data_IF_003399238734
#
_entry.id   IF_003399238734
#
_cell.length_a   1.000
_cell.length_b   1.000
_cell.length_c   1.000
_cell.angle_alpha   90.00
_cell.angle_beta   90.00
_cell.angle_gamma   90.00
#
_symmetry.space_group_name_H-M   'P 1'
#
loop_
_entity.id
_entity.type
_entity.pdbx_description
1 polymer ?
#
# COMPACT_ATOMS: atom_id res chain seq x y z
N UNK A 1 -70.08 33.65 -20.73
CA UNK A 1 -69.46 33.40 -19.17
C UNK A 1 -69.42 31.77 -19.45
N UNK A 2 -67.87 31.42 -19.26
CA UNK A 2 -68.07 30.12 -19.08
C UNK A 2 -68.55 28.66 -18.27
N UNK A 3 -68.23 27.58 -18.44
CA UNK A 3 -67.17 26.55 -18.05
C UNK A 3 -67.40 25.62 -18.63
N UNK A 4 -66.16 24.66 -19.11
CA UNK A 4 -65.49 23.64 -19.61
C UNK A 4 -65.89 22.73 -18.38
N UNK A 5 -66.09 21.47 -18.91
CA UNK A 5 -65.53 20.30 -18.39
C UNK A 5 -65.20 19.17 -19.55
N UNK A 6 -64.23 18.64 -19.83
CA UNK A 6 -63.57 17.71 -20.40
C UNK A 6 -63.90 16.17 -20.46
N UNK A 7 -64.43 15.50 -20.43
CA UNK A 7 -64.27 14.23 -19.83
C UNK A 7 -62.79 13.72 -20.42
N UNK A 8 -62.00 12.89 -19.39
CA UNK A 8 -60.79 12.36 -19.63
C UNK A 8 -60.55 10.78 -20.57
N UNK A 9 -59.96 10.89 -21.81
CA UNK A 9 -59.59 10.20 -22.34
C UNK A 9 -58.92 9.06 -21.96
N UNK A 10 -59.97 7.67 -21.30
CA UNK A 10 -58.89 6.74 -21.19
C UNK A 10 -57.96 6.28 -22.29
N UNK A 11 -56.49 6.11 -22.14
CA UNK A 11 -55.91 5.26 -23.29
C UNK A 11 -55.06 3.70 -22.28
N UNK A 12 -56.01 3.16 -22.62
CA UNK A 12 -54.96 2.14 -22.59
C UNK A 12 -54.18 2.23 -23.46
N UNK A 13 -52.69 2.04 -23.56
CA UNK A 13 -51.83 1.53 -24.47
C UNK A 13 -50.71 0.46 -24.35
N UNK A 14 -51.31 -0.26 -25.18
CA UNK A 14 -50.13 -2.03 -24.47
C UNK A 14 -48.95 -1.47 -24.65
N UNK A 15 -48.23 -2.78 -24.24
CA UNK A 15 -47.11 -3.41 -23.99
C UNK A 15 -46.14 -3.11 -25.17
N UNK A 16 -44.89 -2.97 -24.79
CA UNK A 16 -44.27 -3.55 -26.17
C UNK A 16 -42.52 -3.29 -25.58
N UNK A 17 -42.23 -4.59 -25.16
CA UNK A 17 -40.55 -4.86 -24.54
C UNK A 17 -39.53 -4.12 -25.09
N UNK A 18 -38.64 -3.57 -24.51
CA UNK A 18 -37.78 -2.99 -24.67
C UNK A 18 -36.67 -2.85 -23.58
N UNK A 19 -36.60 -4.09 -22.89
CA UNK A 19 -35.32 -4.22 -22.08
C UNK A 19 -33.92 -4.57 -23.15
N UNK A 20 -33.54 -2.99 -23.25
CA UNK A 20 -32.32 -2.99 -23.24
C UNK A 20 -31.19 -3.19 -22.39
N UNK A 21 -30.89 -4.46 -22.85
CA UNK A 21 -29.97 -5.37 -22.51
C UNK A 21 -28.63 -4.03 -22.86
N UNK A 22 -28.07 -3.38 -21.81
CA UNK A 22 -26.88 -2.64 -21.91
C UNK A 22 -26.04 -4.02 -21.38
N UNK A 23 -25.40 -5.10 -22.83
CA UNK A 23 -24.17 -5.20 -22.93
C UNK A 23 -22.91 -4.52 -22.46
N UNK A 24 -22.49 -4.24 -21.05
CA UNK A 24 -21.49 -3.78 -20.61
C UNK A 24 -20.41 -4.48 -20.77
N UNK A 25 -19.60 -4.62 -22.33
CA UNK A 25 -18.93 -4.80 -22.93
C UNK A 25 -17.66 -4.96 -21.41
N UNK A 26 -17.09 -5.73 -21.35
CA UNK A 26 -16.32 -5.81 -19.88
C UNK A 26 -15.49 -4.56 -20.16
N UNK A 27 -15.21 -3.23 -19.83
CA UNK A 27 -13.87 -2.75 -20.08
C UNK A 27 -12.80 -3.63 -19.76
N UNK A 28 -11.86 -3.47 -20.70
CA UNK A 28 -10.36 -4.37 -20.35
C UNK A 28 -10.22 -3.19 -18.54
N UNK A 29 -9.96 -3.80 -17.38
CA UNK A 29 -9.33 -3.11 -16.30
C UNK A 29 -7.94 -2.89 -16.55
N UNK A 30 -7.88 -1.28 -16.96
CA UNK A 30 -6.69 -0.29 -17.14
C UNK A 30 -5.74 -1.09 -16.39
N UNK A 31 -4.74 -1.43 -16.35
CA UNK A 31 -3.96 -2.17 -15.53
C UNK A 31 -2.71 -1.25 -16.33
N UNK A 32 -3.18 0.54 -15.68
CA UNK A 32 -1.81 1.42 -15.75
C UNK A 32 -2.13 2.44 -14.98
N UNK A 33 -2.24 2.45 -13.81
CA UNK A 33 -2.23 3.53 -12.91
C UNK A 33 -1.57 2.47 -11.44
N UNK A 34 -0.60 1.53 -11.64
CA UNK A 34 0.37 1.19 -10.63
C UNK A 34 1.94 1.40 -11.37
N UNK A 35 2.51 1.15 -12.43
CA UNK A 35 3.66 1.76 -12.61
C UNK A 35 4.14 3.04 -12.34
N UNK A 36 3.24 4.31 -12.18
CA UNK A 36 4.22 5.30 -11.61
C UNK A 36 4.38 5.86 -10.07
N UNK A 37 3.00 4.77 -9.74
CA UNK A 37 3.32 4.70 -8.26
C UNK A 37 3.89 3.80 -7.79
N UNK A 38 4.54 2.79 -8.40
CA UNK A 38 6.04 1.81 -8.49
C UNK A 38 7.41 2.66 -8.29
N UNK A 39 7.34 3.32 -9.39
CA UNK A 39 8.29 4.09 -10.25
C UNK A 39 8.98 4.98 -8.70
N UNK A 40 7.54 5.84 -8.23
CA UNK A 40 7.66 6.65 -7.55
C UNK A 40 7.92 6.21 -5.73
N UNK A 41 7.60 4.94 -5.53
CA UNK A 41 8.20 4.34 -4.35
C UNK A 41 9.61 3.97 -4.58
N UNK A 42 10.14 3.23 -5.80
CA UNK A 42 11.41 2.44 -5.74
C UNK A 42 12.27 4.15 -6.01
N UNK A 43 12.20 5.31 -6.43
CA UNK A 43 12.62 6.89 -6.37
C UNK A 43 12.54 7.44 -5.19
N UNK A 44 12.17 7.10 -4.41
CA UNK A 44 11.91 7.48 -2.87
C UNK A 44 13.06 6.86 -1.39
N UNK A 45 12.95 7.38 -0.18
CA UNK A 45 13.87 6.89 0.24
C UNK A 45 13.24 5.80 1.69
N UNK A 46 12.12 5.05 1.16
CA UNK A 46 11.30 3.81 1.52
C UNK A 46 11.93 2.77 1.38
N UNK A 47 11.58 1.89 1.82
CA UNK A 47 12.06 0.69 1.69
C UNK A 47 10.99 -0.57 1.64
N UNK A 48 11.50 -1.50 1.44
CA UNK A 48 10.01 -3.03 1.17
C UNK A 48 9.69 -3.11 2.99
N UNK A 49 10.56 -2.73 4.09
CA UNK A 49 9.97 -2.93 5.25
C UNK A 49 8.72 -2.19 5.41
N UNK A 50 8.99 -0.53 4.91
CA UNK A 50 8.38 0.27 4.79
C UNK A 50 7.14 -0.23 4.19
N UNK A 51 6.74 -0.83 3.16
CA UNK A 51 5.83 -1.01 2.42
C UNK A 51 4.76 -2.33 2.96
N UNK A 52 5.66 -3.16 3.60
CA UNK A 52 4.86 -3.91 4.29
C UNK A 52 3.92 -3.30 5.37
N UNK A 53 5.01 -2.47 5.92
CA UNK A 53 3.93 -2.11 6.88
C UNK A 53 2.93 -1.07 6.54
N UNK A 54 3.07 -0.41 5.53
CA UNK A 54 1.72 0.59 4.67
C UNK A 54 0.75 -0.41 4.35
N UNK A 55 1.39 -1.33 3.72
CA UNK A 55 0.52 -2.46 3.38
C UNK A 55 -0.38 -3.17 4.27
N UNK A 56 0.00 -3.72 4.99
CA UNK A 56 -0.57 -3.74 6.52
C UNK A 56 -1.97 -3.35 7.14
N UNK A 57 -1.27 -2.10 7.31
CA UNK A 57 -2.46 -1.27 8.01
C UNK A 57 -3.59 -0.78 6.86
N UNK A 58 -3.52 -1.02 5.51
CA UNK A 58 -4.50 -1.13 4.82
C UNK A 58 -5.25 -2.16 4.22
N UNK A 59 -4.80 -3.16 4.95
CA UNK A 59 -5.22 -4.50 4.45
C UNK A 59 -4.86 -5.02 2.81
N UNK A 60 -3.56 -4.57 2.58
CA UNK A 60 -2.73 -4.95 1.35
C UNK A 60 -1.30 -6.01 1.73
N UNK A 61 -1.28 -6.32 0.66
CA UNK A 61 0.54 -6.74 0.92
C UNK A 61 1.46 -5.74 0.67
N UNK A 62 2.80 -6.22 0.66
CA UNK A 62 3.93 -5.15 0.35
C UNK A 62 3.54 -4.51 -1.00
N UNK A 63 3.25 -5.42 -1.85
CA UNK A 63 2.88 -4.68 -3.02
C UNK A 63 1.99 -3.40 -3.34
N UNK A 64 0.87 -3.83 -2.91
CA UNK A 64 -0.35 -2.66 -2.24
C UNK A 64 0.38 -1.74 -1.50
N UNK A 65 1.15 -2.16 -0.43
CA UNK A 65 2.03 -0.92 -0.25
C UNK A 65 2.83 0.18 -0.58
N UNK A 66 3.71 -0.60 -1.87
CA UNK A 66 4.31 0.27 -2.53
C UNK A 66 3.50 0.91 -3.10
N UNK A 67 2.04 0.64 -3.78
CA UNK A 67 1.36 1.94 -4.84
C UNK A 67 1.07 2.40 -3.61
N UNK A 68 0.73 2.25 -2.70
CA UNK A 68 -0.08 3.42 -1.88
C UNK A 68 1.09 4.16 -0.91
N UNK A 69 2.40 4.11 -0.97
CA UNK A 69 3.41 5.29 -0.57
C UNK A 69 3.88 5.55 -1.64
N UNK A 70 3.56 5.17 -3.42
CA UNK A 70 4.09 5.79 -4.59
C UNK A 70 2.53 6.97 -4.87
N UNK A 71 1.59 6.70 -4.21
CA UNK A 71 0.36 7.39 -4.34
C UNK A 71 0.39 8.27 -3.22
N UNK A 72 0.77 8.67 -2.58
CA UNK A 72 1.54 9.73 -1.49
C UNK A 72 2.37 10.68 -1.80
N UNK A 73 2.65 10.05 -2.40
CA UNK A 73 4.28 10.71 -2.53
C UNK A 73 4.02 11.50 -4.53
N UNK A 74 3.43 11.00 -4.83
CA UNK A 74 2.89 11.77 -6.30
C UNK A 74 1.53 12.50 -6.04
N UNK A 75 0.82 12.68 -5.35
CA UNK A 75 -0.32 13.78 -4.82
C UNK A 75 0.16 14.18 -3.90
N UNK A 76 1.39 14.61 -4.05
CA UNK A 76 1.75 15.84 -2.52
C UNK A 76 2.13 15.87 -0.98
N UNK A 77 1.89 14.51 -0.92
CA UNK A 77 1.29 14.15 0.80
C UNK A 77 2.47 13.30 1.14
N UNK A 78 3.49 13.08 0.59
CA UNK A 78 4.43 12.20 1.07
C UNK A 78 5.27 11.91 2.60
N UNK A 79 5.35 13.62 2.91
CA UNK A 79 5.31 14.09 4.13
C UNK A 79 4.32 13.20 5.30
N UNK A 80 3.05 12.66 4.80
CA UNK A 80 2.24 12.07 6.05
C UNK A 80 2.54 10.36 5.89
N UNK A 81 3.81 9.82 4.97
CA UNK A 81 3.69 8.41 5.55
C UNK A 81 4.38 8.17 6.38
N UNK A 82 5.36 8.94 6.97
CA UNK A 82 5.75 8.63 8.29
C UNK A 82 5.01 8.92 9.65
N UNK A 83 3.95 9.20 9.59
CA UNK A 83 2.30 9.17 10.36
C UNK A 83 2.05 7.70 10.06
N UNK A 84 1.54 7.46 8.78
CA UNK A 84 1.03 5.88 8.47
C UNK A 84 2.14 4.95 8.81
N UNK A 85 3.36 5.17 8.93
CA UNK A 85 4.08 4.14 9.40
C UNK A 85 4.18 3.69 11.19
N UNK A 86 4.16 5.14 11.69
CA UNK A 86 3.86 4.79 13.08
C UNK A 86 2.33 4.44 13.06
N UNK A 87 1.13 4.59 12.68
CA UNK A 87 0.19 4.24 12.84
C UNK A 87 0.44 2.53 12.91
N UNK A 88 0.83 2.48 11.41
CA UNK A 88 0.82 1.24 11.55
C UNK A 88 1.93 -0.08 12.25
N UNK A 89 2.81 0.70 12.89
CA UNK A 89 3.25 0.27 14.05
C UNK A 89 2.53 0.17 15.12
N UNK A 90 1.88 1.14 15.51
CA UNK A 90 0.87 1.05 16.89
C UNK A 90 -0.04 -0.05 16.76
N UNK A 91 -0.39 -0.60 15.43
CA UNK A 91 -1.82 -1.65 15.39
C UNK A 91 -0.83 -2.76 15.48
N UNK A 92 0.91 -2.77 15.89
CA UNK A 92 1.56 -4.11 16.25
C UNK A 92 2.32 -4.86 14.39
N UNK A 93 2.18 -4.12 13.93
CA UNK A 93 2.91 -4.50 12.49
C UNK A 93 4.54 -4.30 12.82
N UNK A 94 5.36 -5.89 11.90
CA UNK A 94 6.42 -5.43 12.38
C UNK A 94 7.32 -5.81 11.06
N UNK A 95 8.29 -5.47 10.79
CA UNK A 95 9.76 -6.29 9.93
C UNK A 95 10.15 -7.42 10.30
N UNK A 96 10.24 -8.43 9.64
CA UNK A 96 11.25 -9.88 9.63
C UNK A 96 12.81 -9.29 9.01
N UNK A 97 13.50 -10.16 9.38
CA UNK A 97 14.45 -10.47 8.92
C UNK A 97 14.53 -10.39 7.85
N UNK A 98 13.95 -11.62 7.24
CA UNK A 98 13.92 -11.52 5.10
C UNK A 98 13.16 -10.06 4.57
N UNK A 99 12.63 -9.62 5.42
CA UNK A 99 12.40 -7.50 5.13
C UNK A 99 12.94 -7.08 4.51
N UNK A 100 14.47 -6.70 5.34
CA UNK A 100 15.77 -6.49 5.54
C UNK A 100 16.44 -6.32 4.42
N UNK A 101 16.10 -7.43 3.02
CA UNK A 101 17.35 -7.48 2.28
C UNK A 101 18.83 -7.99 2.64
N UNK A 102 19.27 -8.38 3.63
CA UNK A 102 20.04 -8.14 4.36
C UNK A 102 20.35 -10.08 4.01
N UNK A 103 21.51 -10.27 4.11
CA UNK A 103 22.10 -11.84 4.21
C UNK A 103 22.86 -11.89 5.17
N UNK A 104 22.69 -13.25 5.30
CA UNK A 104 23.32 -14.08 6.59
C UNK A 104 24.64 -13.99 6.73
N UNK A 105 25.49 -13.57 5.82
CA UNK A 105 26.48 -12.78 6.14
C UNK A 105 26.59 -11.28 6.79
N UNK A 106 26.09 -10.63 6.25
CA UNK A 106 25.27 -9.47 6.93
C UNK A 106 25.19 -9.56 8.35
N UNK A 107 24.02 -10.66 9.20
CA UNK A 107 24.20 -10.92 10.42
C UNK A 107 25.10 -11.32 11.19
N UNK A 108 25.43 -11.82 10.32
CA UNK A 108 27.41 -12.72 10.80
C UNK A 108 28.24 -11.09 11.07
N UNK A 109 28.35 -10.68 10.84
CA UNK A 109 29.22 -9.08 10.73
C UNK A 109 28.11 -8.31 12.04
N UNK A 110 27.15 -7.81 11.93
CA UNK A 110 26.12 -7.19 12.56
C UNK A 110 26.71 -7.96 14.19
N UNK A 111 26.34 -9.05 14.51
CA UNK A 111 26.51 -10.02 15.54
C UNK A 111 27.88 -9.78 15.78
N UNK A 112 28.73 -10.03 15.26
CA UNK A 112 30.61 -9.50 15.75
C UNK A 112 30.14 -7.57 16.40
N UNK A 113 29.86 -7.11 15.22
CA UNK A 113 29.27 -5.32 15.94
C UNK A 113 29.16 -5.23 16.81
N UNK A 114 27.91 -6.02 17.16
CA UNK A 114 27.05 -5.45 18.06
C UNK A 114 27.25 -6.43 19.31
N UNK A 115 28.03 -7.59 19.37
CA UNK A 115 29.07 -7.99 20.36
C UNK A 115 27.75 -9.10 20.75
N UNK A 116 27.05 -9.69 19.46
CA UNK A 116 26.69 -11.06 20.12
C UNK A 116 26.88 -12.26 19.75
N UNK A 117 26.85 -13.37 20.29
CA UNK A 117 27.08 -14.59 20.36
C UNK A 117 26.67 -15.23 19.05
N UNK A 118 25.48 -15.34 18.77
CA UNK A 118 24.45 -15.65 17.71
C UNK A 118 23.87 -14.85 16.63
N UNK A 119 24.74 -14.84 15.33
CA UNK A 119 24.02 -14.15 14.50
C UNK A 119 22.35 -13.80 14.26
N UNK A 120 21.76 -14.99 14.93
CA UNK A 120 19.76 -14.98 14.95
C UNK A 120 19.62 -13.61 16.08
N UNK A 121 20.00 -13.37 17.37
CA UNK A 121 20.01 -12.32 17.84
C UNK A 121 20.37 -10.93 16.99
N UNK A 122 21.26 -10.37 15.91
CA UNK A 122 21.47 -9.49 15.32
C UNK A 122 20.30 -9.74 14.29
N UNK A 123 20.06 -10.40 13.68
CA UNK A 123 18.69 -10.50 12.68
C UNK A 123 17.63 -10.11 13.78
N UNK A 124 16.70 -10.25 14.92
CA UNK A 124 16.32 -9.73 15.66
C UNK A 124 16.23 -8.43 16.19
N UNK A 125 16.95 -7.73 16.53
CA UNK A 125 17.46 -6.44 16.12
C UNK A 125 17.79 -5.70 15.40
N UNK A 126 18.10 -5.96 13.95
CA UNK A 126 17.91 -5.84 12.46
C UNK A 126 17.16 -5.52 12.03
N UNK A 127 15.80 -6.75 11.89
CA UNK A 127 14.49 -6.48 11.69
C UNK A 127 13.77 -5.29 12.75
N UNK A 128 13.67 -5.28 14.01
CA UNK A 128 13.59 -3.96 14.87
C UNK A 128 14.10 -2.48 14.48
N UNK A 129 15.17 -2.26 14.22
CA UNK A 129 15.48 -1.25 13.68
C UNK A 129 15.06 -0.88 12.35
N UNK A 130 14.81 -1.77 11.32
CA UNK A 130 13.85 -1.49 10.13
C UNK A 130 12.63 -1.23 10.35
N UNK A 131 11.67 -2.18 11.12
CA UNK A 131 10.63 -2.07 11.91
C UNK A 131 10.69 -0.15 11.95
N UNK A 132 11.10 0.13 12.98
CA UNK A 132 11.23 1.48 13.53
C UNK A 132 12.01 2.84 12.54
N UNK A 133 12.30 2.51 11.34
CA UNK A 133 12.61 3.34 10.59
C UNK A 133 14.49 4.20 10.86
N UNK A 134 15.25 3.22 11.53
CA UNK A 134 16.26 2.97 12.14
C UNK A 134 17.49 2.17 11.67
N UNK A 135 16.84 1.79 10.22
CA UNK A 135 17.97 0.94 9.15
C UNK A 135 19.31 2.04 9.02
N UNK A 136 19.65 3.06 9.16
CA UNK A 136 21.01 3.68 9.33
C UNK A 136 21.62 3.06 10.36
N UNK A 137 21.28 2.56 11.92
CA UNK A 137 22.07 1.75 12.38
C UNK A 137 22.44 0.62 12.07
N UNK A 138 21.86 -0.11 11.55
CA UNK A 138 21.95 -1.32 10.95
C UNK A 138 23.19 -1.39 9.83
N UNK A 139 23.24 0.02 9.14
CA UNK A 139 24.28 0.54 7.82
C UNK A 139 25.66 0.47 8.79
N UNK A 140 25.85 1.48 9.81
CA UNK A 140 26.72 1.49 10.64
C UNK A 140 27.35 0.55 11.27
N UNK A 141 26.28 -0.49 11.55
CA UNK A 141 26.80 -1.72 11.95
C UNK A 141 27.65 -2.66 10.96
N UNK A 142 27.53 -2.41 10.14
CA UNK A 142 27.73 -3.21 8.76
C UNK A 142 29.26 -2.39 8.10
N UNK A 143 29.16 -1.15 8.36
CA UNK A 143 30.06 -0.63 8.31
C UNK A 143 30.22 0.57 7.01
N UNK A 144 28.66 0.90 6.63
CA UNK A 144 28.70 1.94 5.72
C UNK A 144 27.96 3.12 6.17
#
# INVERSE_FOLDING_TARGET
MTNTHRARRLSAALLMSSAVALVVFGQPAQAMPQQREYDAFFSSRYNYCDAKLVGALYGQDADGGKVIIGQKILNGIGTNVPVVLRESRNDGNVCEWEDTGLSYSDAQVLARTWGFSDPYEAKLKAADLFTNGREQQVRNGLGY
#
